data_IF_893260056477
#
_entry.id   IF_893260056477
#
_cell.length_a   1.000
_cell.length_b   1.000
_cell.length_c   1.000
_cell.angle_alpha   90.00
_cell.angle_beta   90.00
_cell.angle_gamma   90.00
#
_symmetry.space_group_name_H-M   'P 1'
#
loop_
_entity.id
_entity.type
_entity.pdbx_description
1 polymer ?
#
# COMPACT_ATOMS: atom_id res chain seq x y z
N UNK A 1 7.70 -40.54 -23.77
CA UNK A 1 7.30 -39.47 -24.13
C UNK A 1 6.02 -39.28 -22.88
N UNK A 2 6.23 -38.06 -22.09
CA UNK A 2 6.07 -37.76 -20.91
C UNK A 2 5.55 -36.57 -21.19
N UNK A 3 3.51 -36.63 -21.01
CA UNK A 3 2.70 -35.76 -20.96
C UNK A 3 2.79 -35.19 -19.65
N UNK A 4 3.57 -33.81 -20.62
CA UNK A 4 3.43 -32.81 -19.27
C UNK A 4 2.14 -32.37 -19.30
N UNK A 5 1.35 -32.23 -18.05
CA UNK A 5 0.31 -31.99 -17.02
C UNK A 5 0.12 -30.62 -17.42
N UNK A 6 -0.36 -29.44 -17.86
CA UNK A 6 -0.42 -28.37 -17.60
C UNK A 6 -1.31 -27.87 -16.99
N UNK A 7 -1.22 -27.77 -15.66
CA UNK A 7 -1.59 -27.30 -14.70
C UNK A 7 -2.63 -25.92 -15.43
N UNK A 8 -3.87 -26.26 -15.90
CA UNK A 8 -4.91 -25.65 -16.43
C UNK A 8 -5.46 -24.33 -15.59
N UNK A 9 -4.80 -23.22 -14.72
CA UNK A 9 -5.62 -22.84 -13.45
C UNK A 9 -6.76 -21.90 -14.28
N UNK A 10 -7.81 -22.49 -13.95
CA UNK A 10 -9.15 -21.69 -14.55
C UNK A 10 -9.04 -20.17 -13.41
N UNK A 11 -8.18 -19.31 -13.71
CA UNK A 11 -8.04 -18.28 -13.18
C UNK A 11 -8.86 -17.06 -13.96
N UNK A 12 -9.71 -16.04 -13.61
CA UNK A 12 -9.77 -15.08 -14.37
C UNK A 12 -9.12 -14.69 -15.79
N UNK A 13 -9.00 -14.50 -17.18
CA UNK A 13 -8.64 -15.13 -18.07
C UNK A 13 -7.73 -13.45 -17.97
N UNK A 14 -8.33 -12.08 -17.53
CA UNK A 14 -7.50 -11.11 -17.41
C UNK A 14 -5.84 -11.02 -16.52
N UNK A 15 -6.33 -12.14 -15.43
CA UNK A 15 -4.56 -11.76 -14.93
C UNK A 15 -4.06 -12.49 -15.57
N UNK A 16 -3.95 -13.12 -16.43
CA UNK A 16 -3.28 -14.16 -17.25
C UNK A 16 -2.05 -13.35 -18.55
N UNK A 17 -3.04 -12.10 -18.76
CA UNK A 17 -2.77 -11.37 -19.91
C UNK A 17 -1.63 -10.22 -19.75
N UNK A 18 -1.70 -9.82 -17.75
CA UNK A 18 -1.00 -9.38 -17.48
C UNK A 18 1.15 -9.26 -17.08
N UNK A 19 0.81 -10.80 -16.56
CA UNK A 19 1.88 -11.29 -16.94
C UNK A 19 2.49 -11.98 -17.69
N UNK A 20 1.85 -12.29 -18.96
CA UNK A 20 2.92 -12.19 -20.17
C UNK A 20 3.33 -11.22 -21.11
N UNK A 21 2.91 -9.93 -20.94
CA UNK A 21 3.56 -8.90 -21.50
C UNK A 21 4.68 -8.46 -20.62
N UNK A 22 6.06 -8.74 -21.64
CA UNK A 22 7.31 -8.05 -20.49
C UNK A 22 7.41 -6.54 -20.52
N UNK A 23 6.52 -5.79 -21.13
CA UNK A 23 6.03 -4.36 -20.61
C UNK A 23 5.53 -4.20 -19.50
N UNK A 24 4.73 -5.20 -18.99
CA UNK A 24 4.40 -5.00 -17.23
C UNK A 24 5.12 -5.62 -16.41
N UNK A 25 6.07 -5.83 -16.65
CA UNK A 25 7.25 -6.55 -15.46
C UNK A 25 8.35 -5.26 -14.85
N UNK A 26 8.95 -4.57 -15.77
CA UNK A 26 9.56 -3.71 -15.35
C UNK A 26 9.17 -2.97 -14.30
N UNK A 27 7.33 -2.35 -14.62
CA UNK A 27 7.15 -1.32 -13.52
C UNK A 27 6.69 -2.13 -12.20
N UNK A 28 6.09 -3.36 -12.62
CA UNK A 28 5.85 -4.40 -11.19
C UNK A 28 7.09 -4.39 -10.29
N UNK A 29 8.29 -4.79 -11.28
CA UNK A 29 9.34 -4.71 -10.01
C UNK A 29 9.86 -3.38 -9.73
N UNK A 30 9.84 -2.42 -10.44
CA UNK A 30 10.18 -1.21 -9.61
C UNK A 30 9.12 -1.00 -8.17
N UNK A 31 7.95 -1.16 -8.49
CA UNK A 31 7.29 -0.97 -7.57
C UNK A 31 7.39 -1.97 -6.41
N UNK A 32 7.28 -3.08 -6.81
CA UNK A 32 7.75 -4.32 -5.71
C UNK A 32 9.47 -4.01 -4.89
N UNK A 33 10.34 -3.13 -6.07
CA UNK A 33 11.66 -2.78 -5.20
C UNK A 33 10.74 -1.48 -3.99
N UNK A 34 10.48 -0.74 -5.23
CA UNK A 34 9.89 0.48 -3.86
C UNK A 34 9.64 0.24 -2.46
N UNK A 35 7.96 -1.23 -2.75
CA UNK A 35 7.71 -1.28 -1.79
C UNK A 35 8.32 -1.93 -0.10
N UNK A 36 9.30 -2.86 -0.97
CA UNK A 36 10.18 -3.59 -0.39
C UNK A 36 11.24 -2.91 0.36
N UNK A 37 12.24 -2.04 0.08
CA UNK A 37 13.13 -0.77 0.09
C UNK A 37 12.12 0.34 1.41
N UNK A 38 11.30 0.91 1.03
CA UNK A 38 10.14 1.59 2.38
C UNK A 38 10.57 0.40 4.01
N UNK A 39 9.78 -0.55 3.43
CA UNK A 39 9.57 -1.84 4.68
C UNK A 39 10.49 -2.15 5.30
N UNK A 40 11.88 -2.40 4.47
CA UNK A 40 13.08 -2.61 4.62
C UNK A 40 13.82 -1.48 5.81
N UNK A 41 13.50 -0.20 5.18
CA UNK A 41 13.86 1.35 6.08
C UNK A 41 13.38 1.37 7.28
N UNK A 42 11.43 0.78 7.44
CA UNK A 42 10.83 1.20 8.17
C UNK A 42 11.05 -0.02 9.54
N UNK A 43 11.26 -1.09 9.04
CA UNK A 43 12.08 -2.15 9.67
C UNK A 43 13.35 -1.78 10.96
N UNK A 44 14.57 -1.04 9.61
CA UNK A 44 15.79 -0.84 10.47
C UNK A 44 15.55 0.16 11.12
N UNK A 45 14.61 1.16 11.20
CA UNK A 45 14.18 2.27 11.65
C UNK A 45 13.38 1.76 13.49
N UNK A 46 12.80 1.08 13.10
CA UNK A 46 12.19 0.09 14.48
C UNK A 46 13.45 -0.75 15.20
N UNK A 47 14.19 -1.33 14.74
CA UNK A 47 15.10 -1.86 15.42
C UNK A 47 16.25 -0.65 16.33
N UNK A 48 16.48 0.17 15.22
CA UNK A 48 17.10 1.33 15.55
C UNK A 48 16.29 1.91 16.89
N UNK A 49 14.83 1.56 17.19
CA UNK A 49 14.34 2.25 18.17
C UNK A 49 14.08 1.04 19.77
N UNK A 50 15.11 0.22 19.58
CA UNK A 50 14.76 -0.85 20.68
C UNK A 50 14.19 -1.89 20.35
N UNK A 51 13.20 -2.14 19.50
CA UNK A 51 12.37 -3.43 18.74
C UNK A 51 13.33 -4.49 18.73
N UNK A 52 13.09 -5.50 19.76
CA UNK A 52 13.97 -6.82 19.66
C UNK A 52 13.24 -7.85 18.45
N UNK A 53 14.49 -7.93 17.71
CA UNK A 53 13.93 -9.10 16.44
C UNK A 53 13.31 -10.34 17.24
N UNK A 54 12.53 -10.91 17.08
CA UNK A 54 12.28 -12.61 17.59
C UNK A 54 12.31 -13.50 16.13
N UNK A 55 13.86 -13.61 16.24
CA UNK A 55 14.38 -14.77 15.02
C UNK A 55 13.54 -16.21 15.86
N UNK A 56 13.10 -17.15 14.80
CA UNK A 56 12.81 -18.40 14.81
C UNK A 56 13.77 -18.78 13.74
N UNK A 57 14.61 -20.43 14.28
CA UNK A 57 15.56 -20.63 13.65
C UNK A 57 14.70 -21.95 13.05
N UNK A 58 14.88 -21.85 11.16
CA UNK A 58 13.90 -22.66 10.94
C UNK A 58 15.22 -23.82 10.07
N UNK A 59 14.68 -25.33 10.25
CA UNK A 59 15.92 -26.16 9.95
C UNK A 59 14.93 -26.62 8.48
N UNK A 60 16.03 -26.35 7.83
CA UNK A 60 15.54 -26.80 6.05
C UNK A 60 16.75 -28.03 5.89
N UNK A 61 16.30 -29.04 5.62
CA UNK A 61 17.23 -29.98 5.21
C UNK A 61 18.76 -29.95 5.86
N UNK A 62 18.70 -29.14 7.08
CA UNK A 62 20.49 -29.73 7.52
C UNK A 62 20.89 -28.08 7.63
N UNK A 63 20.43 -27.02 7.09
CA UNK A 63 20.79 -25.83 7.48
C UNK A 63 19.93 -25.04 8.60
N UNK A 64 20.38 -24.34 9.41
CA UNK A 64 19.60 -23.53 10.45
C UNK A 64 19.63 -22.20 9.92
N UNK A 65 18.41 -21.57 9.31
CA UNK A 65 18.01 -20.13 8.77
C UNK A 65 17.56 -19.57 9.78
N UNK A 66 18.32 -18.09 10.31
CA UNK A 66 17.42 -17.36 11.25
C UNK A 66 16.53 -16.73 10.22
N UNK A 67 14.85 -16.92 10.82
CA UNK A 67 14.03 -16.47 10.22
C UNK A 67 13.26 -15.28 11.08
N UNK A 68 13.54 -13.92 11.01
CA UNK A 68 12.43 -12.92 11.50
C UNK A 68 11.38 -12.71 11.02
N UNK A 69 10.54 -13.08 12.23
CA UNK A 69 8.93 -12.63 11.92
C UNK A 69 8.79 -11.68 11.75
N UNK A 70 9.25 -10.37 12.45
CA UNK A 70 9.11 -9.13 12.18
C UNK A 70 9.15 -8.83 10.85
N UNK A 71 10.27 -8.96 10.09
CA UNK A 71 10.64 -9.23 8.62
C UNK A 71 9.90 -9.32 7.74
N UNK A 72 9.03 -10.62 8.22
CA UNK A 72 8.24 -11.37 7.59
C UNK A 72 7.12 -10.55 7.38
N UNK A 73 6.56 -9.98 8.39
CA UNK A 73 5.25 -9.22 8.35
C UNK A 73 5.54 -8.12 7.31
N UNK A 74 6.18 -7.71 7.86
CA UNK A 74 6.92 -6.11 7.13
C UNK A 74 6.63 -6.78 5.32
N UNK A 75 8.04 -7.69 4.91
CA UNK A 75 7.72 -8.41 3.57
C UNK A 75 6.54 -8.61 3.70
N UNK A 76 5.62 -9.16 3.72
CA UNK A 76 4.34 -9.51 3.74
C UNK A 76 3.16 -8.55 3.30
N UNK A 77 3.41 -7.21 4.13
CA UNK A 77 2.87 -5.86 3.27
C UNK A 77 3.26 -5.07 2.43
N UNK A 78 4.65 -5.42 1.59
CA UNK A 78 4.87 -5.58 0.88
C UNK A 78 4.27 -6.20 -0.47
N UNK A 79 4.15 -7.29 -0.35
CA UNK A 79 3.57 -7.80 -1.15
C UNK A 79 1.43 -7.71 -1.29
N UNK A 80 1.37 -7.07 -0.11
CA UNK A 80 0.17 -6.85 -0.15
C UNK A 80 0.10 -6.01 -1.10
N UNK A 81 0.71 -4.54 -1.18
CA UNK A 81 0.73 -3.65 -1.57
C UNK A 81 0.90 -3.81 -2.98
N UNK A 82 2.09 -4.54 -3.66
CA UNK A 82 1.78 -5.45 -4.78
C UNK A 82 1.13 -5.65 -5.58
N UNK A 83 -0.08 -6.67 -4.97
CA UNK A 83 -0.74 -6.48 -5.28
C UNK A 83 -2.08 -6.13 -5.18
N UNK A 84 -2.31 -5.29 -4.42
CA UNK A 84 -3.20 -4.10 -4.50
C UNK A 84 -3.04 -3.43 -5.82
N UNK A 85 -1.87 -2.92 -5.67
CA UNK A 85 -1.23 -2.25 -7.34
C UNK A 85 -1.19 -2.88 -8.21
N UNK A 86 -1.34 -4.18 -8.56
CA UNK A 86 -1.57 -5.20 -9.61
C UNK A 86 -3.27 -4.72 -9.68
N UNK A 87 -4.40 -5.28 -9.03
CA UNK A 87 -5.23 -4.98 -8.95
C UNK A 87 -6.36 -3.53 -9.45
N UNK A 88 -5.68 -2.23 -8.77
CA UNK A 88 -6.01 -1.22 -9.54
C UNK A 88 -5.91 -0.80 -10.58
N UNK A 89 -4.43 -1.13 -11.60
CA UNK A 89 -3.71 -0.85 -12.56
C UNK A 89 -4.27 -1.07 -13.48
N UNK A 90 -4.23 -2.75 -13.34
CA UNK A 90 -5.64 -3.41 -14.45
C UNK A 90 -6.48 -3.15 -14.40
N UNK A 91 -7.39 -2.52 -13.61
CA UNK A 91 -8.98 -1.49 -13.52
C UNK A 91 -9.01 -0.50 -14.28
N UNK A 92 -7.63 0.43 -14.07
CA UNK A 92 -8.17 1.87 -14.73
C UNK A 92 -6.66 2.06 -16.00
N UNK A 93 -5.97 0.57 -16.42
CA UNK A 93 -5.38 0.69 -17.43
C UNK A 93 -6.22 0.44 -18.84
N UNK A 94 -7.02 -0.49 -18.50
CA UNK A 94 -7.86 -1.13 -19.39
C UNK A 94 -9.07 -0.02 -19.88
N UNK A 95 -9.36 1.41 -19.07
CA UNK A 95 -10.02 1.80 -19.06
C UNK A 95 -9.90 3.19 -20.31
N UNK A 96 -10.52 2.93 -21.41
CA UNK A 96 -9.66 4.29 -22.40
C UNK A 96 -8.75 4.13 -22.98
N UNK A 97 -8.49 3.03 -23.93
CA UNK A 97 -7.38 3.38 -24.74
C UNK A 97 -7.87 4.11 -26.02
N UNK A 98 -6.88 5.51 -26.27
CA UNK A 98 -7.49 6.28 -27.62
C UNK A 98 -6.76 5.25 -28.19
N UNK A 99 -6.99 5.73 -29.60
CA UNK A 99 -6.66 5.07 -30.78
C UNK A 99 -4.95 5.72 -31.23
N UNK A 100 -4.61 6.20 -30.52
CA UNK A 100 -3.24 6.89 -31.23
C UNK A 100 -2.29 6.84 -29.94
N UNK A 101 -1.31 5.29 -30.69
CA UNK A 101 -0.31 5.04 -29.81
C UNK A 101 0.57 6.23 -29.31
N UNK A 102 1.32 6.98 -29.48
CA UNK A 102 1.97 8.13 -28.68
C UNK A 102 1.41 8.54 -27.53
N UNK A 103 0.04 8.68 -27.54
CA UNK A 103 -0.46 9.59 -26.24
C UNK A 103 -1.06 8.03 -25.58
N UNK A 104 -0.94 6.76 -25.93
CA UNK A 104 -1.31 5.86 -24.95
C UNK A 104 0.16 5.69 -24.22
N UNK A 105 1.02 5.82 -24.69
CA UNK A 105 2.03 5.43 -24.17
C UNK A 105 2.21 6.54 -23.02
N UNK A 106 2.25 7.67 -22.89
CA UNK A 106 2.38 8.56 -22.01
C UNK A 106 0.98 8.19 -20.75
N UNK A 107 -0.29 8.25 -21.62
CA UNK A 107 -1.12 7.59 -20.26
C UNK A 107 -0.96 6.64 -19.92
N UNK A 108 0.06 5.47 -19.98
CA UNK A 108 -0.26 4.23 -19.69
C UNK A 108 0.89 4.80 -18.60
N UNK A 109 1.90 5.36 -18.68
CA UNK A 109 3.13 5.65 -17.42
C UNK A 109 2.09 6.19 -16.61
N UNK A 110 1.52 7.74 -16.87
CA UNK A 110 1.08 8.57 -15.85
C UNK A 110 -0.20 7.75 -15.28
N UNK A 111 -1.03 7.06 -15.67
CA UNK A 111 -1.78 5.97 -15.31
C UNK A 111 -0.92 5.51 -13.39
N UNK A 112 0.14 4.58 -14.73
CA UNK A 112 0.96 3.65 -13.34
C UNK A 112 1.09 4.59 -12.70
N UNK A 113 1.63 5.79 -12.75
CA UNK A 113 2.48 6.47 -11.78
C UNK A 113 1.25 7.33 -10.48
N UNK A 114 0.26 7.77 -10.89
CA UNK A 114 -0.81 7.56 -10.21
C UNK A 114 -1.41 6.73 -9.35
N UNK A 115 -1.78 5.44 -9.94
CA UNK A 115 -1.61 4.52 -8.93
C UNK A 115 -0.82 3.83 -8.16
N UNK A 116 0.55 4.06 -8.22
CA UNK A 116 1.17 3.97 -7.26
C UNK A 116 1.34 5.10 -6.46
N UNK A 117 1.37 5.96 -6.31
CA UNK A 117 1.23 7.20 -5.55
C UNK A 117 0.01 6.74 -4.62
N UNK A 118 -1.37 6.83 -5.21
CA UNK A 118 -2.12 6.64 -4.81
C UNK A 118 -2.49 5.63 -3.62
N UNK A 119 -1.19 4.55 -3.71
CA UNK A 119 -1.56 3.27 -2.60
C UNK A 119 -0.16 3.72 -1.78
N UNK A 120 1.25 3.72 -2.52
CA UNK A 120 2.17 4.13 -1.03
C UNK A 120 2.08 5.73 -0.70
N UNK A 121 1.33 6.48 -1.59
CA UNK A 121 1.33 7.66 -0.42
C UNK A 121 0.56 7.40 1.29
N UNK A 122 -0.97 6.93 1.22
CA UNK A 122 -1.70 6.31 2.48
C UNK A 122 -0.57 5.82 3.22
N UNK A 123 -0.25 4.39 2.58
CA UNK A 123 0.46 3.67 3.30
C UNK A 123 1.82 4.19 3.99
N UNK A 124 3.01 4.80 3.51
CA UNK A 124 3.66 5.32 3.65
C UNK A 124 3.34 6.69 5.20
N UNK A 125 2.31 7.02 5.03
CA UNK A 125 1.80 7.91 5.88
C UNK A 125 0.71 7.38 7.09
N UNK A 126 0.49 6.15 7.55
CA UNK A 126 -0.17 5.00 7.79
C UNK A 126 0.76 4.56 8.48
N UNK A 127 2.31 4.21 8.11
CA UNK A 127 3.06 3.56 8.57
C UNK A 127 3.99 4.21 9.29
N UNK A 128 4.05 5.32 9.50
CA UNK A 128 4.80 6.17 10.09
C UNK A 128 4.14 7.38 10.69
N UNK A 129 2.84 7.37 10.78
CA UNK A 129 1.77 8.06 11.69
C UNK A 129 2.18 7.96 13.08
N UNK A 130 2.15 7.14 14.19
CA UNK A 130 2.45 7.37 14.93
C UNK A 130 3.72 7.99 15.25
N UNK A 131 5.37 8.32 14.61
CA UNK A 131 6.32 8.62 14.86
C UNK A 131 6.19 10.16 14.00
N UNK A 132 4.97 10.22 13.36
CA UNK A 132 4.80 11.75 12.72
C UNK A 132 4.04 12.61 14.32
N UNK A 133 3.12 12.08 14.86
CA UNK A 133 2.66 12.49 15.88
C UNK A 133 3.66 12.61 17.28
N UNK A 134 4.23 12.49 16.69
CA UNK A 134 5.92 12.73 17.46
C UNK A 134 6.51 13.42 17.70
N UNK A 135 6.77 14.19 16.40
CA UNK A 135 7.68 15.06 15.90
C UNK A 135 7.63 16.31 16.35
N UNK A 136 9.29 16.89 16.27
CA UNK A 136 8.61 17.96 17.35
C UNK A 136 8.64 19.46 15.99
N UNK A 137 8.30 19.48 14.99
CA UNK A 137 7.65 19.96 13.85
C UNK A 137 6.00 20.13 14.27
N UNK A 138 5.57 19.06 14.40
CA UNK A 138 4.18 18.35 14.37
C UNK A 138 3.86 19.17 15.49
N UNK A 139 4.34 18.96 16.81
CA UNK A 139 3.75 19.64 18.14
C UNK A 139 3.95 21.21 17.55
N UNK A 140 4.97 21.49 16.85
CA UNK A 140 5.44 22.94 17.01
C UNK A 140 3.83 23.59 16.02
N UNK A 141 3.43 22.70 15.17
CA UNK A 141 2.32 23.39 13.92
C UNK A 141 1.19 22.89 14.33
N UNK A 142 1.10 22.21 15.55
CA UNK A 142 -0.26 21.81 16.36
C UNK A 142 -0.27 22.86 17.00
N UNK A 143 0.59 22.98 18.11
CA UNK A 143 0.61 24.29 19.35
C UNK A 143 -0.02 25.64 18.11
N UNK A 144 0.99 25.95 16.99
CA UNK A 144 0.56 27.52 16.21
C UNK A 144 -0.67 27.42 16.39
N UNK A 145 -1.58 26.19 15.40
CA UNK A 145 -3.12 26.16 14.92
C UNK A 145 -3.73 26.67 16.58
N UNK A 146 -3.28 25.65 17.63
CA UNK A 146 -4.04 26.08 18.90
C UNK A 146 -3.72 27.31 19.34
N UNK A 147 -2.88 28.05 18.93
CA UNK A 147 -2.83 29.45 19.96
C UNK A 147 -3.69 30.76 18.55
N UNK A 148 -3.32 30.23 17.38
CA UNK A 148 -4.05 30.85 16.53
C UNK A 148 -5.61 30.93 17.11
N UNK A 149 -6.18 29.51 17.00
CA UNK A 149 -7.70 29.40 17.13
C UNK A 149 -7.81 28.78 18.82
N UNK A 150 -8.28 29.34 19.98
CA UNK A 150 -8.15 29.14 20.91
C UNK A 150 -9.48 28.12 21.23
N UNK A 151 -10.38 28.49 20.57
CA UNK A 151 -11.45 27.24 20.72
C UNK A 151 -10.90 25.26 20.60
N UNK A 152 -9.54 25.40 19.29
CA UNK A 152 -8.97 24.15 19.03
C UNK A 152 -7.94 23.72 20.50
N UNK A 153 -7.57 24.66 21.50
CA UNK A 153 -6.88 23.72 21.92
C UNK A 153 -6.57 23.04 22.97
N UNK A 154 -8.03 22.96 23.51
CA UNK A 154 -8.45 22.03 24.36
C UNK A 154 -8.83 20.18 23.23
N UNK A 155 -9.10 20.31 22.64
CA UNK A 155 -9.00 19.41 21.82
C UNK A 155 -7.80 18.73 21.29
N UNK A 156 -6.95 19.63 21.19
CA UNK A 156 -5.10 19.48 20.79
C UNK A 156 -4.62 18.89 21.88
N UNK A 157 -4.63 19.20 23.28
CA UNK A 157 -4.22 18.99 24.34
C UNK A 157 -5.06 17.49 24.73
N UNK A 158 -5.84 17.32 24.24
CA UNK A 158 -6.94 16.21 24.55
C UNK A 158 -6.60 14.87 23.70
N UNK A 159 -6.26 15.69 22.54
CA UNK A 159 -5.65 14.46 21.45
C UNK A 159 -4.13 14.33 21.60
N UNK A 160 -3.14 15.42 22.21
CA UNK A 160 -1.68 15.12 22.96
C UNK A 160 -1.48 13.90 23.98
N UNK A 161 -2.58 14.09 25.19
CA UNK A 161 -2.32 13.17 26.25
C UNK A 161 -2.90 11.64 25.57
N UNK A 162 -3.83 11.92 25.00
CA UNK A 162 -4.11 10.29 24.67
C UNK A 162 -2.73 10.05 23.65
N UNK A 163 -2.34 10.72 22.88
CA UNK A 163 -1.44 10.18 21.76
C UNK A 163 -0.24 9.63 22.76
N UNK A 164 0.01 10.89 23.58
CA UNK A 164 1.22 9.93 24.73
C UNK A 164 0.77 8.93 25.65
N UNK A 165 -0.27 8.81 25.44
CA UNK A 165 -0.34 7.15 26.12
C UNK A 165 -0.34 6.48 25.25
N UNK A 166 -0.46 6.47 24.05
CA UNK A 166 0.21 5.48 22.96
C UNK A 166 1.31 5.15 22.97
N UNK A 167 2.14 6.37 23.19
CA UNK A 167 3.76 6.54 22.77
C UNK A 167 4.59 5.78 23.76
N UNK A 168 3.89 5.78 25.06
CA UNK A 168 4.53 4.71 26.09
C UNK A 168 4.63 3.61 25.68
N UNK A 169 3.84 2.63 24.99
CA UNK A 169 3.19 1.23 24.05
C UNK A 169 4.68 1.07 23.93
N UNK A 170 5.11 -0.25 23.86
CA UNK A 170 6.55 -1.10 24.22
C UNK A 170 6.63 -0.74 22.37
N UNK A 171 8.01 -1.16 21.40
CA UNK A 171 8.27 -0.68 20.41
C UNK A 171 7.87 -1.76 19.18
N UNK A 172 7.61 -3.23 19.55
CA UNK A 172 6.74 -4.05 18.94
C UNK A 172 5.67 -3.99 18.96
N UNK A 173 4.78 -3.42 19.87
CA UNK A 173 3.29 -3.78 19.39
C UNK A 173 3.35 -1.92 18.51
N UNK A 174 3.94 -0.81 18.94
CA UNK A 174 4.03 0.15 17.70
C UNK A 174 4.11 -0.52 16.46
N UNK A 175 5.04 -1.52 15.62
CA UNK A 175 5.18 -1.72 14.98
C UNK A 175 3.96 -2.48 13.96
N UNK A 176 3.71 -3.68 15.33
CA UNK A 176 2.36 -4.45 14.48
C UNK A 176 1.45 -3.28 14.49
N UNK A 177 0.89 -2.41 15.01
CA UNK A 177 -0.14 -1.30 15.19
C UNK A 177 0.45 -0.42 13.52
N UNK A 178 1.27 -0.02 13.46
CA UNK A 178 1.56 0.75 12.32
C UNK A 178 1.24 -0.16 11.25
N UNK A 179 1.62 -1.36 11.63
CA UNK A 179 1.82 -2.23 9.92
C UNK A 179 0.37 -2.81 9.82
N UNK A 180 -0.25 -2.79 10.56
CA UNK A 180 -1.65 -3.10 10.61
C UNK A 180 -2.59 -1.71 10.07
N UNK A 181 -2.52 -0.58 10.76
CA UNK A 181 -3.55 0.69 10.52
C UNK A 181 -3.18 0.98 9.02
N UNK A 182 -1.31 0.81 8.40
CA UNK A 182 -1.16 0.91 7.23
C UNK A 182 -1.92 -0.06 5.71
N UNK A 183 -1.53 -1.32 6.38
CA UNK A 183 -2.55 -2.08 5.41
C UNK A 183 -3.60 -2.09 5.45
N UNK A 184 -4.90 -1.50 6.63
CA UNK A 184 -6.32 -1.53 6.28
C UNK A 184 -6.62 -0.57 6.08
N UNK A 185 -5.79 0.35 5.96
CA UNK A 185 -6.11 1.95 5.72
C UNK A 185 -5.34 1.91 4.19
N UNK A 186 -4.93 1.33 3.82
CA UNK A 186 -4.34 1.58 2.70
C UNK A 186 -5.31 0.34 1.51
N UNK A 187 -5.81 -0.32 2.42
CA UNK A 187 -7.07 -1.36 1.88
C UNK A 187 -8.15 -0.74 1.41
N UNK A 188 -8.55 0.18 2.33
CA UNK A 188 -9.79 1.21 2.23
C UNK A 188 -9.50 2.12 1.39
N UNK A 189 -8.74 3.04 0.62
CA UNK A 189 -7.85 3.71 0.04
C UNK A 189 -8.23 2.89 -1.59
N UNK A 190 -7.61 2.00 -1.31
CA UNK A 190 -7.61 1.28 -2.59
C UNK A 190 -9.31 0.97 -3.05
N UNK A 191 -9.83 0.07 -2.12
CA UNK A 191 -11.06 -0.42 -2.21
C UNK A 191 -12.21 1.16 -2.58
N UNK A 192 -11.84 2.26 -1.84
CA UNK A 192 -12.85 3.02 -2.72
C UNK A 192 -12.78 3.50 -3.56
N UNK A 193 -11.46 3.94 -4.11
CA UNK A 193 -11.32 4.23 -5.81
C UNK A 193 -11.36 2.79 -6.22
N UNK A 194 -11.37 2.07 -6.28
CA UNK A 194 -11.99 0.59 -6.76
C UNK A 194 -13.57 0.91 -7.02
N UNK A 195 -14.45 1.04 -6.22
CA UNK A 195 -15.61 1.40 -6.17
C UNK A 195 -16.02 2.19 -6.68
N UNK A 196 -15.41 3.69 -7.18
CA UNK A 196 -15.71 4.79 -7.57
C UNK A 196 -15.09 4.52 -9.26
N UNK A 197 -14.38 3.69 -9.91
CA UNK A 197 -14.09 3.37 -11.18
C UNK A 197 -15.48 2.56 -11.36
N UNK A 198 -15.56 1.57 -10.58
CA UNK A 198 -17.03 0.65 -10.94
C UNK A 198 -18.09 1.65 -11.17
N UNK A 199 -18.51 2.40 -10.40
CA UNK A 199 -19.64 3.17 -10.27
C UNK A 199 -19.46 3.87 -11.33
N UNK A 200 -18.58 4.53 -11.92
CA UNK A 200 -18.74 5.16 -13.20
C UNK A 200 -18.86 4.63 -14.48
N UNK A 201 -18.35 2.89 -14.21
CA UNK A 201 -19.16 2.01 -15.46
C UNK A 201 -20.13 1.95 -15.54
N UNK A 202 -21.00 1.65 -14.70
CA UNK A 202 -22.39 1.39 -14.58
C UNK A 202 -23.27 2.24 -15.04
N UNK A 203 -22.95 3.63 -14.27
CA UNK A 203 -23.62 5.12 -15.06
C UNK A 203 -23.41 4.99 -16.24
N UNK A 204 -22.83 4.79 -16.54
CA UNK A 204 -22.12 5.33 -18.44
C UNK A 204 -22.78 4.25 -19.33
N UNK A 205 -23.07 2.85 -18.54
CA UNK A 205 -23.74 1.84 -19.33
C UNK A 205 -25.49 2.12 -19.17
N UNK A 206 -25.65 2.52 -18.07
CA UNK A 206 -27.21 2.85 -18.19
C UNK A 206 -27.51 4.05 -18.57
N UNK A 207 -26.72 4.96 -19.21
CA UNK A 207 -26.97 6.21 -20.22
C UNK A 207 -27.11 5.41 -21.21
N UNK A 208 -25.85 4.56 -21.89
CA UNK A 208 -26.24 4.48 -23.21
C UNK A 208 -27.19 3.04 -23.43
N UNK A 209 -27.87 2.76 -22.48
CA UNK A 209 -28.69 1.47 -22.72
C UNK A 209 -30.35 2.88 -22.70
N UNK A 210 -30.18 3.92 -22.27
CA UNK A 210 -31.97 4.51 -22.10
C UNK A 210 -31.29 5.61 -23.67
N UNK A 211 -30.25 5.87 -23.92
CA UNK A 211 -30.11 6.37 -25.38
C UNK A 211 -30.42 5.74 -26.98
N UNK A 212 -30.13 4.09 -26.72
CA UNK A 212 -30.94 3.32 -27.67
C UNK A 212 -32.13 2.79 -27.86
N UNK A 213 -32.89 3.58 -26.62
CA UNK A 213 -34.20 3.88 -26.58
C UNK A 213 -35.16 4.77 -27.10
#
# INVERSE_FOLDING_TARGET
>A
MGTEDKIVFHGPRWLYGFWQSTRARIPLLGFALVSALIELFYFDFMISRGMLDKQVQLQLGGWLIPFSISLALALGNAVLLVSLWQGLFERIAYAGLSSDRRVRRIMYLLRMIRTSALILAPFTILLFLPYILESSWWVGLANGVGNSVPSLRGSIDGFYSWSYGLSRTDAPTKFIASQLIASFGTIVVAGLQLWRVQSARGLTKIVQRRRLR
#
